data_IF_713821106151
#
_entry.id   IF_713821106151
#
_cell.length_a   1.000
_cell.length_b   1.000
_cell.length_c   1.000
_cell.angle_alpha   90.00
_cell.angle_beta   90.00
_cell.angle_gamma   90.00
#
_symmetry.space_group_name_H-M   'P 1'
#
loop_
_entity.id
_entity.type
_entity.pdbx_description
1 polymer ?
#
# COMPACT_ATOMS: atom_id res chain seq x y z
N UNK A 1 -13.01 35.00 33.49
CA UNK A 1 -12.47 35.57 31.52
C UNK A 1 -12.49 33.45 31.26
N UNK A 2 -13.46 33.73 30.13
CA UNK A 2 -14.07 32.45 29.59
C UNK A 2 -13.02 32.23 28.14
N UNK A 3 -12.42 31.20 27.62
CA UNK A 3 -11.77 30.62 26.71
C UNK A 3 -12.92 30.59 25.77
N UNK A 4 -12.41 30.83 24.40
CA UNK A 4 -13.67 30.78 23.44
C UNK A 4 -13.54 29.09 23.26
N UNK A 5 -14.67 28.32 23.45
CA UNK A 5 -15.04 27.19 23.05
C UNK A 5 -14.31 26.86 21.61
N UNK A 6 -13.32 25.81 21.14
CA UNK A 6 -12.68 25.40 20.68
C UNK A 6 -14.07 24.76 19.16
N UNK A 7 -14.04 24.93 18.54
CA UNK A 7 -15.09 24.46 17.26
C UNK A 7 -14.84 23.09 17.50
N UNK A 8 -15.61 21.75 18.00
CA UNK A 8 -15.61 20.49 18.28
C UNK A 8 -15.39 19.95 17.09
N UNK A 9 -14.12 19.46 16.18
CA UNK A 9 -13.95 19.01 15.10
C UNK A 9 -14.82 17.62 14.67
N UNK A 10 -15.39 17.46 13.95
CA UNK A 10 -16.53 16.51 13.52
C UNK A 10 -15.76 15.64 12.60
N UNK A 11 -15.89 14.17 13.14
CA UNK A 11 -14.79 13.24 12.97
C UNK A 11 -15.86 12.56 11.77
N UNK A 12 -14.79 12.13 10.22
CA UNK A 12 -15.36 11.88 9.15
C UNK A 12 -15.60 10.23 9.62
N UNK A 13 -16.68 9.84 9.20
CA UNK A 13 -16.31 8.45 9.23
C UNK A 13 -16.92 7.74 8.26
N UNK A 14 -17.35 8.17 7.24
CA UNK A 14 -18.37 7.64 5.85
C UNK A 14 -17.00 8.08 4.84
N UNK A 15 -17.03 7.02 3.85
CA UNK A 15 -15.92 6.87 2.63
C UNK A 15 -17.06 7.13 1.62
N UNK A 16 -17.24 8.16 0.54
CA UNK A 16 -17.77 7.94 -0.78
C UNK A 16 -16.64 7.99 -1.94
N UNK A 17 -16.84 7.26 -2.87
CA UNK A 17 -15.63 7.03 -3.97
C UNK A 17 -16.77 7.38 -5.32
N UNK A 18 -15.55 8.39 -6.02
CA UNK A 18 -16.26 8.95 -7.47
C UNK A 18 -15.63 8.35 -8.46
N UNK A 19 -16.64 8.07 -9.50
CA UNK A 19 -16.11 7.37 -10.87
C UNK A 19 -16.09 9.27 -11.43
N UNK A 20 -14.77 9.15 -12.27
CA UNK A 20 -14.60 10.63 -12.43
C UNK A 20 -13.78 10.07 -13.96
N UNK A 21 -13.77 11.00 -15.55
CA UNK A 21 -13.29 11.34 -16.58
C UNK A 21 -12.19 11.71 -15.96
N UNK A 22 -10.71 11.39 -17.17
CA UNK A 22 -9.73 11.52 -16.38
C UNK A 22 -9.14 13.32 -16.68
N UNK A 23 -9.88 13.24 -17.37
CA UNK A 23 -9.47 15.15 -17.58
C UNK A 23 -10.07 16.01 -16.18
N UNK A 24 -11.12 15.32 -16.43
CA UNK A 24 -11.92 16.22 -14.80
C UNK A 24 -11.36 15.65 -13.36
N UNK A 25 -10.67 14.78 -13.16
CA UNK A 25 -10.36 14.31 -12.11
C UNK A 25 -8.62 15.19 -12.19
N UNK A 26 -7.98 14.89 -13.34
CA UNK A 26 -6.47 15.90 -13.47
C UNK A 26 -7.06 17.79 -13.10
N UNK A 27 -8.35 18.23 -13.50
CA UNK A 27 -7.99 19.67 -13.43
C UNK A 27 -9.09 19.68 -11.76
N UNK A 28 -9.29 18.91 -11.52
CA UNK A 28 -9.80 19.30 -9.40
C UNK A 28 -8.77 18.59 -9.02
N UNK A 29 -7.63 17.95 -9.43
CA UNK A 29 -6.19 17.76 -8.90
C UNK A 29 -5.97 19.16 -8.67
N UNK A 30 -5.66 19.86 -9.90
CA UNK A 30 -4.87 21.04 -10.27
C UNK A 30 -5.14 22.26 -9.83
N UNK A 31 -7.07 22.08 -9.49
CA UNK A 31 -7.46 23.41 -8.93
C UNK A 31 -7.10 23.15 -6.86
N UNK A 32 -7.27 22.33 -6.58
CA UNK A 32 -7.50 21.51 -4.95
C UNK A 32 -5.59 22.50 -4.67
N UNK A 33 -4.35 21.92 -5.33
CA UNK A 33 -2.91 22.09 -5.67
C UNK A 33 -2.93 23.70 -5.31
N UNK A 34 -3.51 24.53 -6.20
CA UNK A 34 -3.28 26.07 -6.06
C UNK A 34 -4.05 26.57 -4.96
N UNK A 35 -5.27 26.10 -4.16
CA UNK A 35 -6.06 26.45 -3.14
C UNK A 35 -5.10 25.78 -1.66
N UNK A 36 -3.65 24.93 -2.24
CA UNK A 36 -3.06 24.35 -0.63
C UNK A 36 -3.66 23.37 0.09
N UNK A 37 -4.55 22.64 -0.58
CA UNK A 37 -5.71 22.25 0.26
C UNK A 37 -5.46 20.47 -0.48
N UNK A 38 -6.27 20.08 0.51
CA UNK A 38 -6.37 18.15 0.10
C UNK A 38 -7.29 18.12 -1.01
N UNK A 39 -6.76 17.05 -2.09
CA UNK A 39 -8.64 17.26 -2.85
C UNK A 39 -9.56 17.06 -2.50
N UNK A 40 -9.68 16.01 -0.95
CA UNK A 40 -10.72 15.53 -0.22
C UNK A 40 -11.43 17.09 0.34
N UNK A 41 -10.67 17.88 1.33
CA UNK A 41 -10.64 19.49 1.30
C UNK A 41 -10.78 20.49 0.71
N UNK A 42 -10.63 20.10 -0.16
CA UNK A 42 -10.94 21.21 -1.58
C UNK A 42 -12.60 21.26 -2.09
N UNK A 43 -12.75 19.26 -2.56
CA UNK A 43 -13.91 18.81 -2.52
C UNK A 43 -15.05 19.16 -1.40
N UNK A 44 -15.01 19.01 -0.10
CA UNK A 44 -15.88 19.48 1.19
C UNK A 44 -15.93 20.79 0.74
N UNK A 45 -15.08 21.65 0.73
CA UNK A 45 -15.35 23.09 0.31
C UNK A 45 -15.94 23.37 -0.45
N UNK A 46 -15.91 22.81 -1.68
CA UNK A 46 -16.70 23.07 -2.95
C UNK A 46 -18.21 23.10 -2.80
N UNK A 47 -18.74 21.55 -2.13
CA UNK A 47 -19.59 20.88 -1.96
C UNK A 47 -20.55 21.19 -0.53
N UNK A 48 -19.53 21.74 0.58
CA UNK A 48 -20.22 21.81 2.08
C UNK A 48 -20.29 23.27 2.17
N UNK A 49 -19.23 24.18 1.49
CA UNK A 49 -19.08 25.78 1.47
C UNK A 49 -18.29 25.94 2.74
N UNK A 50 -18.81 27.31 3.82
CA UNK A 50 -18.58 27.61 4.75
C UNK A 50 -18.99 26.87 5.74
N UNK A 51 -19.23 25.56 6.07
CA UNK A 51 -19.62 24.35 7.17
C UNK A 51 -19.00 23.26 6.61
N UNK A 52 -17.88 23.75 5.96
CA UNK A 52 -16.95 22.27 5.36
C UNK A 52 -15.85 21.75 6.63
N UNK A 53 -15.73 21.02 7.35
CA UNK A 53 -15.04 19.79 7.93
C UNK A 53 -13.59 20.11 7.34
N UNK A 54 -12.88 20.76 7.55
CA UNK A 54 -11.23 20.92 7.32
C UNK A 54 -10.35 19.99 7.73
N UNK A 55 -10.33 18.94 7.31
CA UNK A 55 -9.35 17.90 8.14
C UNK A 55 -7.53 18.20 8.28
N UNK A 56 -7.75 19.36 7.72
CA UNK A 56 -6.07 19.89 8.27
C UNK A 56 -5.04 20.14 7.60
N UNK A 57 -4.51 20.77 7.10
CA UNK A 57 -3.15 21.08 5.80
C UNK A 57 -2.25 19.57 5.08
N UNK A 58 -2.29 19.75 3.73
CA UNK A 58 -1.70 18.67 3.00
C UNK A 58 -0.89 17.68 3.84
N UNK A 59 -1.22 16.52 4.18
CA UNK A 59 -0.04 16.16 5.15
C UNK A 59 1.32 15.63 3.84
N UNK A 60 2.44 16.55 4.10
CA UNK A 60 3.19 16.05 3.65
C UNK A 60 3.60 14.52 3.23
N UNK A 61 4.11 14.02 1.70
CA UNK A 61 3.82 12.25 1.89
C UNK A 61 5.24 12.58 2.61
N UNK A 62 5.30 11.41 3.83
CA UNK A 62 6.47 11.00 4.31
C UNK A 62 7.17 10.30 3.71
N UNK A 63 8.05 11.05 3.14
CA UNK A 63 9.01 9.90 2.09
C UNK A 63 9.52 8.82 3.40
N UNK A 64 9.21 7.90 3.89
CA UNK A 64 9.92 6.85 4.11
C UNK A 64 11.31 6.59 3.94
N UNK A 65 12.39 7.22 4.63
CA UNK A 65 14.37 6.74 4.60
C UNK A 65 13.99 5.36 4.28
N UNK A 66 14.04 5.34 3.12
CA UNK A 66 13.65 3.71 2.11
C UNK A 66 15.68 3.69 2.42
N UNK A 67 16.21 2.63 3.04
CA UNK A 67 17.75 2.65 2.81
C UNK A 67 17.32 2.20 0.97
N UNK A 68 18.50 2.92 1.21
CA UNK A 68 19.05 2.60 -0.65
C UNK A 68 19.34 1.49 -1.09
N UNK A 69 18.34 0.31 -1.27
CA UNK A 69 18.64 -0.82 -1.55
C UNK A 69 18.46 -0.85 -3.58
N UNK A 70 19.17 -1.83 -3.98
CA UNK A 70 19.28 -1.92 -5.46
C UNK A 70 18.02 -2.37 -5.99
N UNK A 71 17.23 -1.30 -6.62
CA UNK A 71 16.08 -0.80 -7.13
C UNK A 71 15.76 -2.53 -8.19
N UNK A 72 16.68 -3.44 -8.55
CA UNK A 72 16.36 -4.86 -8.98
C UNK A 72 16.13 -5.62 -8.41
N UNK A 73 17.09 -5.48 -7.30
CA UNK A 73 16.21 -6.43 -5.78
C UNK A 73 15.22 -6.60 -5.39
N UNK A 74 14.46 -5.11 -5.01
CA UNK A 74 13.15 -4.49 -4.64
C UNK A 74 12.11 -4.63 -5.82
N UNK A 75 12.43 -4.89 -7.47
CA UNK A 75 11.31 -5.19 -8.53
C UNK A 75 10.94 -6.97 -8.10
N UNK A 76 12.52 -7.45 -7.66
CA UNK A 76 12.39 -9.22 -7.79
C UNK A 76 11.35 -9.07 -6.27
N UNK A 77 11.94 -9.08 -5.12
CA UNK A 77 11.02 -8.89 -3.95
C UNK A 77 9.50 -8.27 -4.15
N UNK A 78 9.13 -7.24 -5.32
CA UNK A 78 7.92 -7.63 -4.66
C UNK A 78 7.08 -7.99 -5.89
N UNK A 79 7.87 -8.84 -7.16
CA UNK A 79 7.11 -9.93 -7.91
C UNK A 79 7.28 -10.86 -7.10
N UNK A 80 7.92 -11.62 -5.75
CA UNK A 80 7.44 -12.46 -5.18
C UNK A 80 6.31 -12.61 -4.53
N UNK A 81 6.74 -11.32 -3.83
CA UNK A 81 5.08 -10.75 -3.37
C UNK A 81 3.75 -11.06 -3.29
N UNK A 82 3.69 -10.40 -4.95
CA UNK A 82 2.74 -10.50 -5.90
C UNK A 82 2.62 -11.46 -6.44
N UNK A 83 3.21 -12.83 -6.27
CA UNK A 83 2.94 -14.14 -6.63
C UNK A 83 2.06 -14.96 -5.62
N UNK A 84 2.83 -14.56 -3.92
CA UNK A 84 2.29 -15.15 -2.95
C UNK A 84 0.97 -14.35 -3.17
N UNK A 85 0.60 -13.15 -3.09
CA UNK A 85 -0.77 -12.81 -3.00
C UNK A 85 -1.90 -13.27 -4.33
N UNK A 86 -1.68 -14.01 -5.68
CA UNK A 86 -2.27 -14.39 -6.35
C UNK A 86 -2.91 -15.92 -5.63
N UNK A 87 -1.66 -16.42 -5.39
CA UNK A 87 -1.82 -17.93 -4.55
C UNK A 87 -2.83 -17.40 -3.52
N UNK A 88 -2.97 -16.36 -2.79
CA UNK A 88 -3.49 -16.62 -1.57
C UNK A 88 -4.94 -15.83 -1.75
N UNK A 89 -5.37 -15.37 -2.86
CA UNK A 89 -6.65 -14.73 -3.52
C UNK A 89 -6.95 -16.48 -4.19
N UNK A 90 -6.52 -17.04 -4.81
CA UNK A 90 -7.40 -18.36 -5.57
C UNK A 90 -7.77 -18.78 -4.74
N UNK A 91 -6.84 -19.63 -3.44
CA UNK A 91 -6.85 -20.15 -2.41
C UNK A 91 -8.31 -19.75 -2.03
N UNK A 92 -8.49 -18.02 -1.34
CA UNK A 92 -9.59 -17.97 -0.75
C UNK A 92 -10.95 -18.03 -1.57
N UNK A 93 -10.88 -17.76 -2.76
CA UNK A 93 -11.80 -18.32 -4.27
C UNK A 93 -12.08 -19.55 -3.80
N UNK A 94 -11.14 -20.49 -3.73
CA UNK A 94 -12.15 -22.01 -3.77
C UNK A 94 -12.35 -22.29 -2.78
N UNK A 95 -13.82 -22.79 -2.72
CA UNK A 95 -14.57 -23.10 -1.34
C UNK A 95 -13.36 -24.93 -0.77
N UNK A 96 -12.28 -24.63 -0.28
CA UNK A 96 -11.68 -25.56 0.22
C UNK A 96 -12.01 -26.35 1.07
N UNK A 97 -12.16 -28.19 1.21
CA UNK A 97 -12.36 -28.35 2.64
C UNK A 97 -11.34 -28.25 3.84
N UNK A 98 -11.67 -28.78 4.71
CA UNK A 98 -11.11 -28.72 5.87
C UNK A 98 -9.33 -29.90 5.55
N UNK A 99 -9.46 -30.82 4.60
CA UNK A 99 -8.61 -31.78 4.50
C UNK A 99 -7.96 -31.14 3.07
N UNK A 100 -8.69 -30.35 2.39
CA UNK A 100 -7.78 -29.38 1.29
C UNK A 100 -7.14 -28.70 1.67
N UNK A 101 -7.56 -27.90 2.85
CA UNK A 101 -6.45 -26.97 3.55
C UNK A 101 -5.43 -27.49 4.44
N UNK A 102 -5.81 -28.59 4.79
CA UNK A 102 -4.78 -29.44 5.90
C UNK A 102 -3.77 -29.74 4.71
N UNK A 103 -4.02 -30.21 3.66
CA UNK A 103 -3.06 -30.86 2.49
C UNK A 103 -2.00 -29.95 2.38
N UNK A 104 -2.96 -28.30 1.91
CA UNK A 104 -1.85 -27.29 1.37
C UNK A 104 -1.14 -26.89 2.51
N UNK A 105 -1.79 -26.74 3.81
CA UNK A 105 -0.36 -26.25 4.53
C UNK A 105 0.84 -26.92 4.53
N UNK A 106 0.69 -28.99 4.30
CA UNK A 106 1.46 -29.55 4.59
C UNK A 106 2.74 -29.47 3.23
N UNK A 107 2.14 -29.00 2.12
CA UNK A 107 2.82 -28.91 1.00
C UNK A 107 3.57 -27.57 1.50
N UNK A 108 2.59 -26.38 2.10
CA UNK A 108 3.75 -24.90 2.27
C UNK A 108 4.67 -25.00 3.50
N UNK A 109 4.52 -25.95 4.11
CA UNK A 109 4.96 -25.98 5.43
C UNK A 109 6.70 -26.99 4.59
N UNK A 110 6.28 -27.89 3.59
CA UNK A 110 7.45 -28.81 2.61
C UNK A 110 8.38 -27.69 1.73
N UNK A 111 7.20 -26.92 1.00
CA UNK A 111 8.03 -25.55 0.63
C UNK A 111 9.18 -24.94 1.31
N UNK A 112 8.21 -24.70 2.12
CA UNK A 112 9.26 -23.08 2.95
C UNK A 112 10.93 -24.26 3.60
N UNK A 113 10.38 -25.41 4.07
CA UNK A 113 11.89 -26.09 4.46
C UNK A 113 12.43 -26.28 3.58
N UNK A 114 12.62 -26.69 2.44
CA UNK A 114 13.48 -27.01 1.25
C UNK A 114 14.02 -25.15 1.52
N UNK A 115 12.83 -24.51 0.35
CA UNK A 115 13.66 -22.96 0.36
C UNK A 115 14.51 -22.67 1.78
N UNK A 116 14.59 -23.14 3.05
CA UNK A 116 15.52 -22.73 4.03
C UNK A 116 16.57 -23.16 3.68
N UNK A 117 16.74 -24.68 3.64
CA UNK A 117 17.89 -25.51 2.97
C UNK A 117 18.49 -24.85 1.86
N UNK A 118 18.13 -24.52 1.25
CA UNK A 118 18.36 -23.68 -0.01
C UNK A 118 19.34 -22.13 0.30
N UNK A 119 18.65 -22.03 1.10
CA UNK A 119 19.10 -20.30 2.21
C UNK A 119 20.29 -20.90 2.80
N UNK A 120 20.51 -21.78 3.65
CA UNK A 120 21.30 -22.31 4.54
C UNK A 120 22.76 -22.46 3.59
N UNK A 121 22.61 -23.04 1.90
CA UNK A 121 23.71 -23.33 1.25
C UNK A 121 24.40 -22.48 1.26
N UNK A 122 25.95 -22.48 0.91
CA UNK A 122 27.14 -21.29 0.80
C UNK A 122 26.80 -20.74 -0.61
N UNK A 123 26.26 -19.38 -0.53
CA UNK A 123 25.75 -18.45 -1.62
C UNK A 123 27.07 -18.47 -2.50
N UNK A 124 28.25 -18.59 -2.30
CA UNK A 124 28.74 -18.84 -3.23
C UNK A 124 30.53 -19.42 -2.97
N UNK A 125 30.93 -19.81 -4.13
CA UNK A 125 32.44 -20.73 -3.84
C UNK A 125 33.06 -19.38 -3.13
N UNK A 126 33.45 -19.27 -2.21
CA UNK A 126 35.18 -18.75 -1.96
C UNK A 126 36.05 -18.83 -2.91
N UNK A 127 36.11 -19.93 -4.26
CA UNK A 127 36.67 -19.30 -4.78
C UNK A 127 36.14 -19.04 -6.72
N UNK A 128 34.89 -18.56 -6.50
CA UNK A 128 34.20 -17.81 -7.18
C UNK A 128 34.42 -16.25 -7.35
N UNK A 129 35.11 -15.73 -8.21
CA UNK A 129 35.88 -14.71 -8.63
C UNK A 129 34.56 -13.92 -9.31
N UNK A 130 33.66 -14.23 -9.87
CA UNK A 130 32.51 -13.34 -10.42
C UNK A 130 33.55 -12.51 -11.20
N UNK A 131 34.42 -13.02 -12.41
CA UNK A 131 33.78 -12.62 -13.62
C UNK A 131 32.52 -12.63 -14.35
N UNK A 132 32.31 -11.47 -15.02
CA UNK A 132 31.01 -11.50 -15.44
C UNK A 132 31.48 -11.75 -16.89
N UNK A 133 30.62 -13.01 -17.90
CA UNK A 133 30.99 -13.24 -19.30
C UNK A 133 30.07 -12.05 -19.99
#
# INVERSE_FOLDING_TARGET
MAMPDQPSRRQLSQRVTLRLPDDTAAHWRQAAKAADKSLSDWLRQRVDGAEAVQTGLRRQPRRLRTLTADPALLRQLAAIGSNINQMARVLNSVGLSPADHTRLLAELAAMQRELHRLAELPRYDPADQGEEV
#
